data_IF_009265258291
#
_entry.id   IF_009265258291
#
_cell.length_a   1.000
_cell.length_b   1.000
_cell.length_c   1.000
_cell.angle_alpha   90.00
_cell.angle_beta   90.00
_cell.angle_gamma   90.00
#
_symmetry.space_group_name_H-M   'P 1'
#
loop_
_entity.id
_entity.type
_entity.pdbx_description
1 polymer ?
#
# COMPACT_ATOMS: atom_id res chain seq x y z
N UNK A 1 6.09 10.89 12.50
CA UNK A 1 5.35 11.29 11.52
C UNK A 1 4.34 10.45 10.36
N UNK A 2 3.39 10.80 10.49
CA UNK A 2 2.40 9.73 9.31
C UNK A 2 2.53 10.33 7.95
N UNK A 3 2.82 9.69 7.09
CA UNK A 3 2.04 9.90 5.51
C UNK A 3 0.80 9.33 5.23
N UNK A 4 0.16 11.06 4.50
CA UNK A 4 -1.28 10.62 4.22
C UNK A 4 -1.07 10.75 2.69
N UNK A 5 -1.48 9.43 1.87
CA UNK A 5 -1.28 9.30 0.84
C UNK A 5 -2.28 9.20 -0.12
N UNK A 6 -3.03 9.75 -0.09
CA UNK A 6 -4.57 10.02 -1.60
C UNK A 6 -4.47 9.02 -3.04
N UNK A 7 -5.41 8.20 -2.77
CA UNK A 7 -5.41 7.39 -3.90
C UNK A 7 -6.85 7.25 -4.41
N UNK A 8 -6.80 6.97 -5.42
CA UNK A 8 -8.38 6.73 -6.35
C UNK A 8 -8.50 5.31 -5.97
N UNK A 9 -9.72 4.74 -5.65
CA UNK A 9 -10.16 3.55 -5.77
C UNK A 9 -11.35 3.32 -6.76
N UNK A 10 -11.50 2.21 -8.02
CA UNK A 10 -12.49 2.52 -8.59
C UNK A 10 -13.24 1.18 -8.35
N UNK A 11 -14.21 0.74 -9.31
CA UNK A 11 -15.42 -0.10 -9.09
C UNK A 11 -16.41 -0.04 -8.46
N UNK A 12 -17.11 -1.11 -7.66
CA UNK A 12 -18.44 -1.05 -7.15
C UNK A 12 -18.78 -2.58 -6.90
N UNK A 13 -19.88 -2.36 -5.88
CA UNK A 13 -20.65 -3.71 -5.54
C UNK A 13 -20.92 -4.79 -6.12
N UNK A 14 -20.93 -4.47 -7.07
CA UNK A 14 -21.04 -5.98 -8.63
C UNK A 14 -19.62 -6.21 -8.76
N UNK A 15 -18.10 -5.52 -8.54
CA UNK A 15 -17.49 -5.60 -9.18
C UNK A 15 -16.32 -6.07 -8.73
N UNK A 16 -16.14 -5.22 -7.42
CA UNK A 16 -15.26 -4.74 -6.33
C UNK A 16 -14.67 -3.99 -6.69
N UNK A 17 -13.72 -3.51 -5.14
CA UNK A 17 -13.16 -2.22 -5.59
C UNK A 17 -12.09 -2.35 -5.35
N UNK A 18 -10.87 -1.65 -6.23
CA UNK A 18 -9.33 -1.95 -6.61
C UNK A 18 -9.05 -0.50 -6.55
N UNK A 19 -7.97 -0.57 -5.87
CA UNK A 19 -6.63 0.86 -5.96
C UNK A 19 -5.31 0.32 -5.46
N UNK A 20 -4.45 1.06 -6.43
CA UNK A 20 -3.14 0.71 -5.76
C UNK A 20 -2.14 2.70 -5.77
N UNK A 21 -1.65 1.88 -5.03
CA UNK A 21 -0.43 3.52 -4.63
C UNK A 21 0.66 2.42 -4.28
N UNK A 22 2.08 3.69 -4.58
CA UNK A 22 3.18 3.22 -4.14
C UNK A 22 4.02 4.35 -3.29
N UNK A 23 4.91 4.18 -1.92
CA UNK A 23 5.54 5.03 -0.81
C UNK A 23 7.27 4.88 -1.70
N UNK A 24 7.71 5.59 -1.45
CA UNK A 24 9.52 5.84 -1.56
C UNK A 24 9.45 5.63 -0.53
N UNK A 25 11.04 5.60 -0.65
CA UNK A 25 12.29 6.10 0.74
C UNK A 25 11.63 5.27 1.97
N UNK A 26 11.18 4.06 2.36
CA UNK A 26 10.79 3.59 3.03
C UNK A 26 12.00 3.25 4.00
N UNK A 27 11.72 3.33 5.03
CA UNK A 27 12.46 3.00 6.21
C UNK A 27 11.90 1.45 6.91
N UNK A 28 13.36 0.71 7.65
CA UNK A 28 13.13 -0.38 8.02
C UNK A 28 12.42 -0.14 9.39
N UNK A 29 11.44 -1.36 9.34
CA UNK A 29 10.86 -1.88 11.02
C UNK A 29 9.16 -2.17 10.60
N UNK A 30 8.69 -1.74 12.08
CA UNK A 30 7.15 -2.52 11.83
C UNK A 30 6.30 -1.13 11.28
N UNK A 31 5.60 -1.68 10.27
CA UNK A 31 4.34 -0.65 9.74
C UNK A 31 3.58 -0.86 9.84
N UNK A 32 2.55 0.07 9.69
CA UNK A 32 0.92 0.19 9.95
C UNK A 32 0.76 0.79 9.01
N UNK A 33 -0.50 0.49 8.05
CA UNK A 33 -0.65 1.29 7.03
C UNK A 33 -2.82 0.83 7.32
N UNK A 34 -3.20 2.21 7.83
CA UNK A 34 -4.51 2.74 7.70
C UNK A 34 -5.16 3.32 6.91
N UNK A 35 -5.86 2.30 6.40
CA UNK A 35 -6.81 2.82 4.48
C UNK A 35 -8.35 3.20 5.49
N UNK A 36 -8.64 4.86 4.65
CA UNK A 36 -9.54 5.42 5.38
C UNK A 36 -10.63 6.17 4.47
N UNK A 37 -11.62 6.10 4.10
CA UNK A 37 -12.68 7.20 3.41
C UNK A 37 -12.06 8.60 3.07
N UNK A 38 -12.02 9.36 2.55
CA UNK A 38 -11.86 10.96 2.57
C UNK A 38 -12.63 11.39 3.57
N UNK A 39 -13.90 10.81 4.54
CA UNK A 39 -14.09 11.10 5.57
C UNK A 39 -13.57 10.77 6.43
N UNK A 40 -12.54 10.18 6.65
CA UNK A 40 -12.19 9.71 7.76
C UNK A 40 -12.47 8.66 8.50
N UNK A 41 -13.22 7.74 7.63
CA UNK A 41 -14.13 6.63 8.16
C UNK A 41 -12.85 5.57 7.97
N UNK A 42 -12.75 4.58 9.39
CA UNK A 42 -11.74 3.38 8.47
C UNK A 42 -11.83 2.28 7.92
N UNK A 43 -11.83 1.98 6.86
CA UNK A 43 -11.91 0.79 5.76
C UNK A 43 -11.53 -0.93 6.41
N UNK A 44 -9.96 -0.16 6.84
CA UNK A 44 -9.25 -1.57 7.41
C UNK A 44 -7.57 -1.11 7.86
N UNK A 45 -7.17 -2.11 8.76
CA UNK A 45 -5.85 -1.89 9.24
C UNK A 45 -5.06 -3.17 8.95
N UNK A 46 -3.53 -2.69 8.15
CA UNK A 46 -2.57 -3.57 8.14
C UNK A 46 -1.36 -3.81 8.42
N UNK A 47 -0.38 -4.48 8.79
CA UNK A 47 0.50 -4.37 9.72
C UNK A 47 1.51 -5.17 8.70
N UNK A 48 3.07 -4.73 8.99
CA UNK A 48 4.15 -5.55 7.99
C UNK A 48 5.21 -5.29 8.25
N UNK A 49 6.31 -6.02 8.46
CA UNK A 49 7.43 -5.43 8.31
C UNK A 49 8.49 -5.24 7.48
N UNK A 50 8.77 -4.11 6.89
CA UNK A 50 9.55 -3.59 5.97
C UNK A 50 10.89 -4.11 6.62
N UNK A 51 11.91 -4.91 5.67
CA UNK A 51 13.29 -5.27 6.11
C UNK A 51 14.32 -4.60 5.22
N UNK A 52 15.56 -4.11 5.74
CA UNK A 52 16.73 -3.49 5.28
C UNK A 52 16.91 -4.95 3.58
N UNK A 53 16.79 -3.61 2.41
CA UNK A 53 17.41 -3.91 0.83
C UNK A 53 18.39 -4.64 1.17
N UNK A 54 18.64 -6.39 0.92
CA UNK A 54 19.65 -6.67 0.66
C UNK A 54 20.58 -6.60 -0.63
N UNK A 55 21.39 -5.65 -0.62
CA UNK A 55 22.25 -5.01 -2.05
C UNK A 55 22.55 -5.96 -2.68
N UNK A 56 23.33 -7.02 -2.27
CA UNK A 56 23.42 -8.48 -2.94
C UNK A 56 22.80 -9.00 -4.03
N UNK A 57 21.15 -9.21 -3.61
CA UNK A 57 20.06 -9.75 -4.47
C UNK A 57 19.74 -8.91 -5.39
N UNK A 58 19.46 -9.70 -6.78
CA UNK A 58 19.16 -8.84 -7.70
C UNK A 58 17.52 -9.53 -7.94
N UNK A 59 16.34 -8.66 -7.03
CA UNK A 59 14.80 -9.05 -6.87
C UNK A 59 14.35 -8.53 -8.06
N UNK A 60 13.99 -10.03 -8.89
CA UNK A 60 12.97 -10.22 -10.21
C UNK A 60 11.38 -9.94 -9.31
N UNK A 61 11.23 -8.64 -9.64
CA UNK A 61 9.28 -8.28 -9.14
C UNK A 61 8.52 -8.50 -10.26
N UNK A 62 8.07 -9.60 -10.37
CA UNK A 62 6.70 -9.21 -11.76
C UNK A 62 5.49 -8.35 -11.42
N UNK A 63 5.64 -7.16 -11.43
CA UNK A 63 4.28 -6.33 -11.17
C UNK A 63 2.95 -6.87 -12.24
N UNK A 64 2.50 -7.35 -11.34
CA UNK A 64 1.15 -7.68 -11.78
C UNK A 64 0.29 -6.73 -12.15
N UNK A 65 0.11 -5.85 -13.31
CA UNK A 65 -0.55 -4.62 -13.07
C UNK A 65 -2.39 -4.96 -13.82
N UNK A 66 -3.05 -4.83 -12.56
CA UNK A 66 -4.32 -5.00 -12.99
C UNK A 66 -5.30 -4.05 -13.87
N UNK A 67 -5.37 -5.05 -15.23
CA UNK A 67 -5.81 -4.45 -16.19
C UNK A 67 -7.42 -4.37 -15.72
#
# INVERSE_FOLDING_TARGET
DTDRITYEVVGGRRTGFRGVTYKRHLQPGEWRVSVETAAGRPIGRMHFTVIAADSSRDPTYTIHRYQ
#
